data_IF_004066243017
#
_entry.id   IF_004066243017
#
_cell.length_a   1.000
_cell.length_b   1.000
_cell.length_c   1.000
_cell.angle_alpha   90.00
_cell.angle_beta   90.00
_cell.angle_gamma   90.00
#
_symmetry.space_group_name_H-M   'P 1'
#
loop_
_entity.id
_entity.type
_entity.pdbx_description
1 polymer ?
#
# COMPACT_ATOMS: atom_id res chain seq x y z
N UNK A 1 19.42 52.79 -55.52
CA UNK A 1 19.16 51.27 -55.45
C UNK A 1 19.27 50.37 -54.40
N UNK A 2 18.55 49.59 -53.36
CA UNK A 2 18.19 49.28 -52.50
C UNK A 2 19.52 48.91 -51.46
N UNK A 3 19.50 48.96 -50.40
CA UNK A 3 19.74 48.35 -48.73
C UNK A 3 20.50 47.15 -49.31
N UNK A 4 21.53 46.56 -48.40
CA UNK A 4 21.79 45.80 -47.78
C UNK A 4 22.68 45.78 -46.38
N UNK A 5 21.77 45.77 -45.04
CA UNK A 5 22.16 45.48 -43.54
C UNK A 5 22.32 43.79 -43.25
N UNK A 6 23.17 43.32 -42.39
CA UNK A 6 22.90 42.45 -41.75
C UNK A 6 22.59 42.45 -40.59
N UNK A 7 20.66 42.26 -40.46
CA UNK A 7 20.39 42.02 -39.23
C UNK A 7 20.34 40.56 -38.42
N UNK A 8 20.60 40.61 -37.18
CA UNK A 8 19.92 39.72 -36.37
C UNK A 8 19.88 38.03 -36.68
N UNK A 9 20.10 37.24 -36.63
CA UNK A 9 19.81 36.08 -36.14
C UNK A 9 20.69 35.14 -35.34
N UNK A 10 20.88 34.91 -33.83
CA UNK A 10 21.39 34.11 -32.91
C UNK A 10 20.30 34.48 -31.75
N UNK A 11 19.46 34.27 -31.64
CA UNK A 11 18.36 34.01 -30.56
C UNK A 11 17.18 33.10 -30.49
N UNK A 12 17.65 31.96 -31.30
CA UNK A 12 16.23 30.77 -31.48
C UNK A 12 16.68 29.52 -31.03
N UNK A 13 18.11 28.89 -30.52
CA UNK A 13 18.35 27.86 -30.05
C UNK A 13 17.84 27.79 -28.64
N UNK A 14 17.95 28.56 -27.59
CA UNK A 14 17.82 28.16 -26.08
C UNK A 14 16.26 28.10 -26.13
N UNK A 15 14.92 28.90 -26.77
CA UNK A 15 13.83 28.20 -26.21
C UNK A 15 13.28 26.79 -26.63
N UNK A 16 13.87 26.51 -27.67
CA UNK A 16 13.41 24.93 -28.33
C UNK A 16 14.13 24.12 -27.27
N UNK A 17 15.26 24.24 -26.93
CA UNK A 17 15.42 23.05 -26.06
C UNK A 17 14.69 23.36 -24.46
N UNK A 18 14.15 24.02 -24.49
CA UNK A 18 13.59 24.22 -22.89
C UNK A 18 11.99 23.65 -23.31
N UNK A 19 11.52 23.95 -24.36
CA UNK A 19 10.33 23.43 -24.62
C UNK A 19 10.39 21.95 -24.71
N UNK A 20 11.08 21.34 -25.90
CA UNK A 20 11.38 20.00 -25.69
C UNK A 20 12.10 19.11 -24.83
N UNK A 21 13.05 19.86 -23.33
CA UNK A 21 12.72 19.18 -22.44
C UNK A 21 11.93 19.50 -21.01
N UNK A 22 10.86 20.26 -21.65
CA UNK A 22 9.44 19.88 -20.81
C UNK A 22 8.54 19.43 -20.64
N UNK A 23 8.36 18.62 -22.67
CA UNK A 23 7.55 17.94 -23.48
C UNK A 23 7.91 16.60 -22.98
N UNK A 24 8.99 16.24 -23.17
CA UNK A 24 9.64 15.22 -22.85
C UNK A 24 9.52 14.35 -21.50
N UNK A 25 9.86 15.88 -20.46
CA UNK A 25 9.09 15.14 -18.89
C UNK A 25 7.61 15.38 -18.51
N UNK A 26 7.31 16.12 -19.23
CA UNK A 26 5.12 15.70 -19.37
C UNK A 26 5.05 14.70 -19.71
N UNK A 27 6.05 14.27 -20.99
CA UNK A 27 5.55 12.58 -21.19
C UNK A 27 5.80 11.48 -20.17
N UNK A 28 7.50 11.84 -19.49
CA UNK A 28 7.67 10.81 -18.29
C UNK A 28 6.57 10.89 -17.47
N UNK A 29 5.95 11.64 -16.83
CA UNK A 29 5.19 11.49 -15.57
C UNK A 29 3.97 11.29 -16.06
N UNK A 30 3.63 11.75 -17.49
CA UNK A 30 2.03 10.53 -17.46
C UNK A 30 2.21 9.76 -18.14
N UNK A 31 3.55 9.25 -18.20
CA UNK A 31 4.05 7.13 -18.64
C UNK A 31 4.01 6.55 -16.82
N UNK A 32 4.42 7.67 -15.77
CA UNK A 32 4.21 7.01 -14.74
C UNK A 32 3.18 7.15 -13.44
N UNK A 33 2.21 8.47 -13.76
CA UNK A 33 0.96 7.86 -13.40
C UNK A 33 0.12 7.04 -13.92
N UNK A 34 0.33 6.56 -15.44
CA UNK A 34 0.02 5.76 -16.30
C UNK A 34 -0.08 4.24 -15.41
N UNK A 35 1.46 3.81 -15.18
CA UNK A 35 1.81 3.17 -14.56
C UNK A 35 0.95 3.09 -12.95
N UNK A 36 1.26 3.67 -12.74
CA UNK A 36 1.02 3.34 -11.35
C UNK A 36 -0.63 3.23 -11.09
N UNK A 37 -1.46 4.48 -12.02
CA UNK A 37 -3.18 4.21 -12.21
C UNK A 37 -3.20 2.62 -12.63
N UNK A 38 -2.49 2.19 -13.42
CA UNK A 38 -2.72 0.79 -14.29
C UNK A 38 -2.63 -0.58 -12.87
N UNK A 39 -1.16 -0.28 -12.13
CA UNK A 39 -0.78 -0.80 -11.01
C UNK A 39 -1.93 -0.93 -10.26
N UNK A 40 -2.91 -0.12 -9.72
CA UNK A 40 -3.43 -0.05 -8.85
C UNK A 40 -5.00 -0.43 -9.08
N UNK A 41 -5.49 -0.67 -10.80
CA UNK A 41 -6.86 -0.90 -11.33
C UNK A 41 -6.61 -1.87 -11.90
N UNK A 42 -5.24 -2.97 -11.69
CA UNK A 42 -5.31 -4.39 -12.19
C UNK A 42 -5.19 -5.15 -10.73
N UNK A 43 -5.45 -4.72 -9.55
CA UNK A 43 -5.80 -5.40 -8.13
C UNK A 43 -6.11 -6.81 -8.26
N UNK A 44 -7.51 -6.52 -8.84
CA UNK A 44 -8.58 -7.74 -8.77
C UNK A 44 -7.84 -8.82 -9.35
N UNK A 45 -7.07 -8.37 -10.44
CA UNK A 45 -6.89 -9.72 -11.62
C UNK A 45 -5.50 -10.39 -11.27
N UNK A 46 -5.96 -11.23 -10.27
CA UNK A 46 -4.42 -11.86 -9.88
C UNK A 46 -3.06 -11.28 -9.45
N UNK A 47 -2.02 -11.63 -10.10
CA UNK A 47 -0.84 -10.95 -10.28
C UNK A 47 -0.32 -9.76 -11.27
N UNK A 48 -1.71 -9.61 -12.00
CA UNK A 48 -1.17 -8.23 -13.21
C UNK A 48 -0.79 -7.03 -12.79
N UNK A 49 -0.98 -7.01 -11.33
CA UNK A 49 -0.60 -5.54 -10.71
C UNK A 49 1.27 -6.15 -10.82
N UNK A 50 1.71 -6.97 -10.64
CA UNK A 50 3.09 -7.34 -11.09
C UNK A 50 3.52 -6.64 -12.40
N UNK A 51 2.61 -6.70 -13.77
CA UNK A 51 3.41 -6.17 -15.42
C UNK A 51 3.92 -4.95 -14.60
N UNK A 52 2.97 -3.50 -14.62
CA UNK A 52 3.16 -2.07 -14.83
C UNK A 52 4.04 -1.93 -13.45
N UNK A 53 4.52 -2.69 -12.28
CA UNK A 53 5.33 -2.40 -11.38
C UNK A 53 6.69 -2.95 -11.88
N UNK A 54 6.86 -4.17 -12.86
CA UNK A 54 8.25 -4.61 -13.39
C UNK A 54 8.53 -3.55 -14.61
N UNK A 55 7.96 -2.87 -15.50
CA UNK A 55 8.20 -1.50 -15.99
C UNK A 55 8.84 -0.49 -15.31
N UNK A 56 8.18 -0.36 -14.13
CA UNK A 56 8.72 0.82 -12.94
C UNK A 56 9.78 0.52 -12.43
N UNK A 57 10.28 -0.92 -12.13
CA UNK A 57 10.96 -1.27 -11.64
C UNK A 57 12.36 -1.49 -13.12
N UNK A 58 12.23 -2.16 -14.28
CA UNK A 58 12.77 -1.12 -15.19
C UNK A 58 13.42 0.02 -15.80
N UNK A 59 12.42 0.84 -15.77
CA UNK A 59 12.50 2.25 -15.32
C UNK A 59 13.63 2.85 -14.35
N UNK A 60 13.47 2.05 -13.12
CA UNK A 60 14.26 2.57 -11.61
C UNK A 60 15.35 2.20 -11.57
N UNK A 61 15.86 0.37 -12.85
CA UNK A 61 17.18 0.14 -13.28
C UNK A 61 17.57 0.95 -14.25
N UNK A 62 17.45 1.52 -15.29
CA UNK A 62 17.77 2.14 -16.08
C UNK A 62 18.40 3.50 -15.77
N UNK A 63 18.01 4.49 -14.55
CA UNK A 63 18.17 5.37 -13.69
C UNK A 63 19.00 5.23 -13.01
N UNK A 64 19.20 3.90 -12.51
CA UNK A 64 20.35 3.38 -11.66
C UNK A 64 21.34 3.39 -12.55
N UNK A 65 21.45 2.56 -13.67
CA UNK A 65 22.55 2.23 -14.62
C UNK A 65 23.14 3.82 -15.16
N UNK A 66 22.50 4.49 -15.45
CA UNK A 66 22.62 5.68 -16.43
C UNK A 66 23.18 6.71 -15.58
N UNK A 67 22.91 6.86 -14.01
CA UNK A 67 23.42 7.83 -12.98
C UNK A 67 24.33 7.79 -12.65
N UNK A 68 24.96 6.24 -12.60
CA UNK A 68 26.51 5.31 -11.84
C UNK A 68 26.70 6.17 -10.48
N UNK A 69 25.54 7.19 -9.86
CA UNK A 69 25.39 7.50 -8.87
C UNK A 69 24.14 8.23 -8.00
N UNK A 70 24.16 7.45 -7.30
CA UNK A 70 22.80 8.17 -6.43
C UNK A 70 23.17 9.74 -6.15
N UNK A 71 22.11 10.66 -6.18
CA UNK A 71 22.05 11.73 -5.74
C UNK A 71 22.58 11.93 -4.75
N UNK A 72 23.46 12.54 -4.01
CA UNK A 72 24.10 12.45 -2.69
C UNK A 72 24.20 13.97 -2.13
N UNK A 73 22.89 14.14 -0.72
CA UNK A 73 22.87 15.41 -0.33
C UNK A 73 21.42 15.64 -0.17
N UNK A 74 20.97 16.88 0.66
CA UNK A 74 19.59 17.36 1.30
C UNK A 74 18.69 17.03 0.32
N UNK A 75 19.00 17.09 -0.80
CA UNK A 75 17.93 17.00 -2.44
C UNK A 75 17.63 15.10 -2.70
N UNK A 76 18.47 14.54 -1.85
CA UNK A 76 17.93 13.42 -2.30
C UNK A 76 17.12 12.65 -1.15
N UNK A 77 16.30 13.24 0.01
CA UNK A 77 15.85 13.09 1.03
C UNK A 77 14.73 12.05 0.86
N UNK A 78 14.06 12.35 0.02
CA UNK A 78 13.16 11.13 -0.83
C UNK A 78 13.24 9.51 -0.88
N UNK A 79 14.65 9.89 -1.98
CA UNK A 79 15.58 8.84 -2.07
C UNK A 79 16.02 7.86 -0.86
N UNK A 80 16.75 8.48 0.01
CA UNK A 80 17.54 8.10 1.14
C UNK A 80 16.15 7.34 2.02
N UNK A 81 15.01 7.74 2.50
CA UNK A 81 13.81 7.62 3.11
C UNK A 81 14.00 6.12 2.62
N UNK A 82 13.31 5.99 0.80
CA UNK A 82 12.55 5.28 0.28
C UNK A 82 13.51 4.09 0.51
N UNK A 83 15.20 3.98 0.16
CA UNK A 83 16.29 3.44 0.28
C UNK A 83 16.16 2.78 2.35
N UNK A 84 16.43 3.25 2.74
CA UNK A 84 16.63 3.40 4.66
C UNK A 84 15.06 2.13 5.08
N UNK A 85 13.97 2.78 4.55
CA UNK A 85 12.87 1.62 4.39
C UNK A 85 13.09 0.38 3.06
N UNK A 86 13.69 0.62 2.40
CA UNK A 86 13.83 -1.17 2.00
C UNK A 86 14.93 -1.36 2.34
N UNK A 87 16.07 -1.21 3.33
CA UNK A 87 16.96 -1.77 4.03
C UNK A 87 16.05 -2.42 5.21
N UNK A 88 15.32 -1.54 6.17
CA UNK A 88 14.60 -2.15 6.69
C UNK A 88 13.83 -3.14 6.57
N UNK A 89 13.11 -3.36 5.72
CA UNK A 89 12.53 -4.62 5.03
C UNK A 89 12.84 -5.90 4.20
N UNK A 90 14.74 -5.68 3.86
CA UNK A 90 15.06 -6.43 2.93
C UNK A 90 16.22 -6.89 3.75
N UNK A 91 16.90 -6.60 4.78
CA UNK A 91 17.93 -7.10 5.72
C UNK A 91 17.66 -7.79 6.34
N UNK A 92 16.39 -7.93 7.14
CA UNK A 92 15.68 -8.97 7.74
C UNK A 92 15.34 -10.39 6.87
N UNK A 93 15.14 -10.43 5.80
CA UNK A 93 14.98 -11.32 4.69
C UNK A 93 16.60 -11.73 4.67
N UNK A 94 17.37 -11.14 4.07
CA UNK A 94 18.93 -11.74 3.84
C UNK A 94 19.25 -12.28 5.11
N UNK A 95 19.44 -11.83 6.50
CA UNK A 95 19.75 -12.45 7.81
C UNK A 95 18.77 -13.62 8.23
N UNK A 96 17.54 -14.07 7.57
CA UNK A 96 16.90 -15.09 7.89
C UNK A 96 17.49 -16.51 6.84
N UNK A 97 17.94 -16.61 6.13
CA UNK A 97 18.25 -17.16 4.51
C UNK A 97 19.20 -18.18 5.69
N UNK A 98 19.88 -18.01 6.22
CA UNK A 98 21.14 -19.28 7.07
C UNK A 98 19.83 -20.76 7.71
N UNK A 99 18.88 -20.00 8.68
CA UNK A 99 18.21 -20.81 9.21
C UNK A 99 16.90 -21.15 8.41
N UNK A 100 16.67 -21.06 7.44
CA UNK A 100 15.97 -20.66 6.12
C UNK A 100 14.96 -22.29 6.22
N UNK A 101 13.82 -22.71 6.54
CA UNK A 101 13.54 -24.37 6.45
C UNK A 101 13.59 -24.80 5.51
N UNK A 102 12.78 -23.76 4.16
CA UNK A 102 12.84 -24.10 2.73
C UNK A 102 14.18 -23.10 2.05
N UNK A 103 15.25 -22.68 2.11
CA UNK A 103 16.28 -21.58 1.54
C UNK A 103 15.95 -21.67 -0.02
N UNK A 104 15.35 -22.43 -1.00
CA UNK A 104 15.24 -22.15 -2.39
C UNK A 104 13.70 -21.00 -2.14
N UNK A 105 12.81 -21.25 -1.68
CA UNK A 105 11.75 -20.36 -1.44
C UNK A 105 11.67 -19.21 -0.69
N UNK A 106 12.27 -19.31 0.27
CA UNK A 106 13.42 -17.93 0.86
C UNK A 106 14.11 -17.10 -0.03
N UNK A 107 15.09 -17.56 -0.75
CA UNK A 107 15.93 -16.90 -1.98
C UNK A 107 15.60 -16.59 -2.70
N UNK A 108 14.37 -16.68 -3.11
CA UNK A 108 13.60 -16.53 -4.62
C UNK A 108 12.64 -15.41 -3.68
N UNK A 109 12.15 -15.21 -2.96
CA UNK A 109 11.10 -14.42 -2.33
C UNK A 109 12.74 -13.43 -1.98
N UNK A 110 13.45 -13.36 -1.08
CA UNK A 110 14.26 -12.20 -1.25
C UNK A 110 14.69 -11.11 -2.26
N UNK A 111 15.43 -12.17 -3.16
CA UNK A 111 15.83 -11.81 -4.51
C UNK A 111 14.72 -10.79 -4.96
N UNK A 112 13.58 -11.43 -5.35
CA UNK A 112 12.00 -11.24 -6.04
C UNK A 112 11.84 -9.68 -5.00
N UNK A 113 11.97 -9.79 -4.39
CA UNK A 113 11.59 -8.26 -3.52
C UNK A 113 12.34 -7.03 -4.20
N UNK A 114 13.91 -6.96 -4.75
CA UNK A 114 14.79 -5.91 -5.18
C UNK A 114 13.88 -5.58 -6.26
N UNK A 115 12.70 -5.88 -6.63
CA UNK A 115 12.04 -5.56 -8.04
C UNK A 115 11.35 -4.12 -7.01
N UNK A 116 10.63 -4.63 -6.36
CA UNK A 116 10.33 -3.01 -5.18
C UNK A 116 11.01 -2.02 -5.03
N UNK A 117 11.93 -2.31 -4.16
CA UNK A 117 13.07 -1.09 -4.02
C UNK A 117 13.35 -0.24 -5.97
N UNK A 118 13.69 -1.11 -6.79
CA UNK A 118 13.34 -0.53 -8.16
C UNK A 118 12.33 0.03 -8.90
N UNK A 119 10.90 -0.23 -8.51
CA UNK A 119 10.13 0.09 -9.13
C UNK A 119 9.80 1.40 -8.19
N UNK A 120 10.15 1.60 -6.60
CA UNK A 120 10.35 2.68 -6.52
C UNK A 120 11.31 3.67 -6.73
N UNK A 121 12.37 3.58 -6.92
CA UNK A 121 13.11 4.47 -7.76
C UNK A 121 12.68 4.78 -8.74
N UNK A 122 12.36 3.95 -9.75
CA UNK A 122 11.32 4.40 -10.99
C UNK A 122 10.34 5.50 -10.66
N UNK A 123 9.51 5.21 -9.60
CA UNK A 123 8.40 5.95 -9.27
C UNK A 123 8.77 7.35 -8.73
N UNK A 124 10.15 7.51 -7.91
CA UNK A 124 10.68 8.50 -7.74
C UNK A 124 11.20 9.34 -8.55
N UNK A 125 12.53 8.94 -9.85
CA UNK A 125 12.90 9.22 -11.16
C UNK A 125 11.28 9.74 -11.91
N UNK A 126 9.98 9.05 -11.87
CA UNK A 126 9.17 9.97 -12.91
C UNK A 126 8.35 10.50 -12.54
N UNK A 127 8.21 10.86 -10.75
CA UNK A 127 7.21 11.97 -9.80
C UNK A 127 8.45 12.78 -9.47
N UNK A 128 10.00 13.16 -9.69
CA UNK A 128 10.56 13.71 -9.39
C UNK A 128 10.40 15.52 -9.81
N UNK A 129 9.32 15.97 -9.06
CA UNK A 129 9.69 17.47 -9.64
C UNK A 129 9.16 18.35 -7.99
N UNK A 130 9.64 19.47 -7.68
CA UNK A 130 9.64 20.39 -7.38
C UNK A 130 8.12 20.54 -6.88
N UNK A 131 8.04 20.46 -5.35
CA UNK A 131 6.16 20.22 -4.27
C UNK A 131 5.52 21.90 -4.93
N UNK A 132 6.10 22.51 -5.16
CA UNK A 132 5.77 24.38 -5.30
C UNK A 132 5.93 24.63 -7.06
N UNK A 133 5.76 23.37 -7.78
CA UNK A 133 4.95 23.12 -9.91
C UNK A 133 3.86 22.92 -9.30
N UNK A 134 3.02 23.82 -10.27
CA UNK A 134 1.95 23.40 -10.20
C UNK A 134 1.25 22.29 -11.09
N UNK A 135 1.79 21.93 -11.70
CA UNK A 135 2.27 20.47 -12.00
C UNK A 135 2.19 19.19 -11.48
N UNK A 136 3.08 19.29 -10.69
CA UNK A 136 3.15 18.23 -9.26
C UNK A 136 1.93 17.68 -8.67
N UNK A 137 1.31 18.96 -8.21
CA UNK A 137 -0.18 18.95 -7.91
C UNK A 137 -1.21 18.37 -8.38
N UNK A 138 -1.04 19.07 -10.38
CA UNK A 138 -1.80 18.01 -10.94
C UNK A 138 -1.84 17.05 -11.32
N UNK A 139 -0.71 16.36 -11.42
CA UNK A 139 -0.27 14.89 -11.51
C UNK A 139 -0.83 14.17 -10.05
N UNK A 140 -0.81 14.23 -9.01
CA UNK A 140 -1.01 13.51 -8.13
C UNK A 140 -2.70 13.89 -7.99
N UNK A 141 -3.42 15.07 -7.98
CA UNK A 141 -4.66 15.50 -8.17
C UNK A 141 -5.25 14.57 -9.22
N UNK A 142 -4.56 14.18 -10.55
CA UNK A 142 -5.37 13.37 -11.68
C UNK A 142 -5.30 11.89 -11.13
N UNK A 143 -3.98 11.59 -10.35
CA UNK A 143 -3.58 10.33 -10.01
C UNK A 143 -5.33 9.64 -8.83
N UNK A 144 -5.37 10.80 -7.86
CA UNK A 144 -6.96 10.38 -6.58
C UNK A 144 -7.91 11.01 -7.24
N UNK A 145 -7.84 11.23 -8.79
CA UNK A 145 -9.30 11.54 -9.43
C UNK A 145 -9.72 10.07 -9.84
N UNK A 146 -8.19 9.41 -10.63
CA UNK A 146 -8.56 8.31 -11.19
C UNK A 146 -8.61 7.05 -9.84
N UNK A 147 -7.94 7.21 -8.71
CA UNK A 147 -8.28 6.14 -7.78
C UNK A 147 -9.77 6.24 -7.37
N UNK A 148 -10.38 7.79 -6.89
CA UNK A 148 -11.45 7.78 -6.71
C UNK A 148 -12.71 6.84 -7.92
N UNK A 149 -12.40 7.14 -9.02
CA UNK A 149 -12.82 6.40 -9.87
C UNK A 149 -12.60 5.12 -10.12
N UNK A 150 -12.03 4.49 -9.89
CA UNK A 150 -11.38 2.88 -9.51
C UNK A 150 -12.73 2.38 -8.26
N UNK A 151 -12.50 3.17 -7.00
CA UNK A 151 -12.88 2.74 -6.20
C UNK A 151 -13.98 2.94 -5.83
N UNK A 152 -14.66 3.91 -6.93
CA UNK A 152 -16.55 3.72 -7.39
C UNK A 152 -16.49 2.84 -8.12
N UNK A 153 -15.95 2.16 -8.87
CA UNK A 153 -15.83 1.11 -9.97
C UNK A 153 -16.17 0.07 -9.08
N UNK A 154 -15.45 -0.44 -8.04
CA UNK A 154 -15.32 -1.53 -7.11
C UNK A 154 -16.08 -1.43 -6.38
N UNK A 155 -17.11 -0.33 -5.54
CA UNK A 155 -17.50 -0.38 -4.81
C UNK A 155 -19.14 -0.52 -5.54
N UNK A 156 -19.45 -0.25 -6.68
CA UNK A 156 -20.49 -0.23 -7.13
C UNK A 156 -20.54 -1.85 -7.88
N UNK A 157 -19.65 -2.16 -8.24
CA UNK A 157 -19.28 -3.68 -8.57
C UNK A 157 -20.08 -4.72 -7.32
N UNK A 158 -19.21 -4.36 -6.03
CA UNK A 158 -19.70 -4.89 -5.17
C UNK A 158 -21.19 -4.88 -4.74
N UNK A 159 -21.72 -4.01 -4.45
CA UNK A 159 -23.04 -3.76 -4.08
C UNK A 159 -23.57 -4.25 -4.93
N UNK A 160 -23.81 -4.20 -6.51
CA UNK A 160 -24.09 -5.09 -7.59
C UNK A 160 -24.08 -6.60 -6.69
N UNK A 161 -22.95 -7.19 -6.46
CA UNK A 161 -22.76 -8.45 -6.11
C UNK A 161 -23.80 -8.69 -5.19
N UNK A 162 -24.02 -7.54 -3.82
CA UNK A 162 -24.41 -8.13 -2.97
C UNK A 162 -25.89 -8.06 -3.40
N UNK A 163 -26.72 -7.71 -4.40
CA UNK A 163 -27.91 -7.02 -4.72
C UNK A 163 -28.51 -8.03 -5.71
N UNK A 164 -27.68 -8.87 -6.73
CA UNK A 164 -28.04 -9.64 -7.58
C UNK A 164 -27.36 -11.15 -7.38
N UNK A 165 -26.59 -11.22 -6.10
CA UNK A 165 -25.66 -12.38 -5.55
C UNK A 165 -24.32 -12.65 -6.78
N UNK A 166 -24.31 -11.67 -7.73
CA UNK A 166 -23.19 -11.71 -8.64
C UNK A 166 -22.57 -10.54 -9.64
N UNK A 167 -21.55 -10.16 -9.51
CA UNK A 167 -20.72 -9.41 -9.31
C UNK A 167 -20.94 -9.39 -11.00
N UNK A 168 -20.23 -8.19 -11.78
CA UNK A 168 -19.99 -7.79 -13.25
C UNK A 168 -19.79 -8.93 -14.17
N UNK A 169 -18.49 -9.74 -13.87
CA UNK A 169 -17.97 -10.50 -14.46
C UNK A 169 -18.42 -11.93 -13.82
N UNK A 170 -19.79 -12.13 -13.25
CA UNK A 170 -20.32 -13.32 -13.09
C UNK A 170 -19.76 -14.12 -11.54
N UNK A 171 -19.01 -13.49 -10.72
CA UNK A 171 -18.57 -13.59 -9.63
C UNK A 171 -19.19 -13.95 -8.63
N UNK A 172 -20.25 -15.18 -8.21
CA UNK A 172 -20.86 -15.26 -7.18
C UNK A 172 -20.39 -15.12 -6.16
N UNK A 173 -21.68 -14.22 -4.84
CA UNK A 173 -21.01 -14.64 -3.05
C UNK A 173 -20.93 -15.29 -2.52
N UNK A 174 -19.64 -15.99 -1.97
CA UNK A 174 -19.51 -17.38 -1.72
C UNK A 174 -19.86 -17.45 -0.31
N UNK A 175 -20.11 -18.11 0.50
CA UNK A 175 -20.49 -18.34 1.96
C UNK A 175 -20.68 -16.56 2.66
N UNK A 176 -21.67 -16.09 1.87
CA UNK A 176 -21.84 -14.86 2.39
C UNK A 176 -20.86 -13.85 2.56
N UNK A 177 -19.47 -14.00 1.76
CA UNK A 177 -18.42 -13.24 1.57
C UNK A 177 -18.80 -12.07 0.46
N UNK A 178 -18.15 -11.03 0.65
CA UNK A 178 -18.19 -10.25 -0.77
C UNK A 178 -17.00 -9.79 -1.05
N UNK A 179 -16.58 -9.62 -2.54
CA UNK A 179 -15.42 -9.57 -3.00
C UNK A 179 -15.04 -9.25 -3.59
N UNK A 180 -16.09 -8.47 -4.90
CA UNK A 180 -16.32 -7.96 -6.21
C UNK A 180 -15.16 -8.41 -7.54
N UNK A 181 -14.68 -7.80 -7.97
CA UNK A 181 -14.00 -8.24 -9.50
C UNK A 181 -12.57 -8.94 -8.11
N UNK A 182 -12.35 -9.01 -7.31
CA UNK A 182 -11.58 -9.72 -6.76
C UNK A 182 -11.41 -11.20 -6.90
N UNK A 183 -12.45 -11.89 -7.69
CA UNK A 183 -12.68 -13.17 -7.75
C UNK A 183 -13.48 -13.80 -6.82
N UNK A 184 -13.89 -14.89 -7.13
CA UNK A 184 -14.94 -16.22 -6.28
C UNK A 184 -13.80 -16.73 -5.49
N UNK A 185 -14.26 -17.11 -4.44
CA UNK A 185 -13.13 -17.63 -3.51
C UNK A 185 -12.73 -17.09 -2.12
N UNK A 186 -12.06 -18.17 -1.14
CA UNK A 186 -11.71 -17.24 0.06
C UNK A 186 -10.67 -16.60 0.04
N UNK A 187 -10.00 -15.97 -0.59
CA UNK A 187 -9.33 -15.02 -0.78
C UNK A 187 -9.61 -13.65 -0.71
N UNK A 188 -10.16 -13.06 0.14
CA UNK A 188 -11.20 -12.00 0.10
C UNK A 188 -10.31 -10.61 0.53
N UNK A 189 -9.70 -10.33 -0.72
CA UNK A 189 -8.51 -8.91 -1.39
C UNK A 189 -9.54 -7.61 -1.45
N UNK A 190 -10.75 -7.48 -1.42
CA UNK A 190 -11.59 -6.07 -1.43
C UNK A 190 -11.13 -5.48 -0.37
N UNK A 191 -12.03 -5.70 0.81
CA UNK A 191 -12.12 -4.94 1.41
C UNK A 191 -10.16 -4.48 2.36
N UNK A 192 -9.38 -5.17 1.88
CA UNK A 192 -8.16 -4.47 2.26
C UNK A 192 -7.41 -3.52 1.40
N UNK A 193 -8.27 -3.57 -0.17
CA UNK A 193 -8.04 -3.00 -1.10
C UNK A 193 -8.99 -1.67 -1.15
N UNK A 194 -9.98 -1.64 -0.60
CA UNK A 194 -10.71 -0.52 -0.05
C UNK A 194 -10.29 -0.02 1.30
N UNK A 195 -9.50 0.01 1.95
CA UNK A 195 -8.37 0.24 3.61
C UNK A 195 -7.20 0.73 2.61
N UNK A 196 -6.96 0.48 1.60
CA UNK A 196 -5.36 1.21 1.31
C UNK A 196 -5.90 2.01 0.14
N UNK A 197 -6.86 2.29 -0.70
CA UNK A 197 -7.68 3.07 -1.85
C UNK A 197 -8.28 4.27 -1.27
N UNK A 198 -8.75 3.82 -0.36
CA UNK A 198 -10.13 4.28 0.05
C UNK A 198 -9.18 6.19 0.71
N UNK A 199 -8.32 6.20 1.53
CA UNK A 199 -7.68 7.56 2.10
C UNK A 199 -7.38 8.32 0.45
N UNK A 200 -6.31 8.22 -0.42
CA UNK A 200 -5.95 8.67 -0.90
C UNK A 200 -7.48 9.06 -2.11
N UNK A 201 -8.05 8.14 -2.36
CA UNK A 201 -9.41 8.90 -3.34
C UNK A 201 -10.29 9.41 -2.21
N UNK A 202 -10.38 9.59 -1.58
CA UNK A 202 -11.54 10.40 -0.86
C UNK A 202 -11.19 11.35 -0.22
N UNK A 203 -9.92 11.38 0.39
CA UNK A 203 -9.38 12.58 1.18
C UNK A 203 -9.09 13.92 0.31
N UNK A 204 -8.12 13.35 -1.00
CA UNK A 204 -7.68 13.75 -2.16
C UNK A 204 -9.40 14.60 -2.74
N UNK A 205 -10.04 13.91 -2.95
CA UNK A 205 -11.17 14.30 -3.52
C UNK A 205 -11.95 15.78 -2.62
N UNK A 206 -12.32 15.44 -1.53
CA UNK A 206 -12.59 16.00 -0.56
C UNK A 206 -12.07 17.61 -0.26
N UNK A 207 -11.02 18.13 -0.82
CA UNK A 207 -10.42 19.20 -1.12
C UNK A 207 -11.00 19.82 -2.32
N UNK A 208 -11.92 19.34 -3.00
CA UNK A 208 -12.37 19.92 -3.93
C UNK A 208 -14.05 20.27 -3.65
N UNK A 209 -14.55 21.40 -4.37
CA UNK A 209 -15.86 21.74 -4.14
C UNK A 209 -16.87 20.36 -4.79
N UNK A 210 -17.09 19.39 -4.56
CA UNK A 210 -17.88 18.42 -4.63
C UNK A 210 -18.21 17.29 -3.65
N UNK A 211 -18.37 17.73 -2.40
CA UNK A 211 -18.38 17.27 -0.88
C UNK A 211 -19.34 16.29 -1.02
N UNK A 212 -20.45 16.19 -1.88
CA UNK A 212 -21.77 15.66 -1.81
C UNK A 212 -21.30 14.04 -1.97
N UNK A 213 -20.65 14.24 -3.49
CA UNK A 213 -20.24 12.85 -4.22
C UNK A 213 -19.18 12.07 -3.43
N UNK A 214 -18.46 12.95 -2.72
CA UNK A 214 -17.07 12.17 -2.09
C UNK A 214 -17.69 11.48 -0.79
N UNK A 215 -18.80 12.21 0.18
CA UNK A 215 -19.16 11.64 1.09
C UNK A 215 -20.19 10.61 0.70
N UNK A 216 -21.04 10.68 -0.46
CA UNK A 216 -21.65 9.47 -0.95
C UNK A 216 -20.62 8.20 -0.94
N UNK A 217 -19.63 8.34 -1.73
CA UNK A 217 -18.95 7.24 -2.11
C UNK A 217 -18.41 6.87 -0.75
N UNK A 218 -18.00 7.62 0.42
CA UNK A 218 -17.02 7.08 1.46
C UNK A 218 -18.28 6.22 2.59
N UNK A 219 -19.59 6.27 2.05
CA UNK A 219 -21.06 5.79 2.98
C UNK A 219 -20.75 4.45 2.26
N UNK A 220 -20.97 4.60 0.92
CA UNK A 220 -21.14 3.15 0.09
C UNK A 220 -20.32 2.63 0.32
N UNK A 221 -18.68 2.87 -0.05
CA UNK A 221 -17.09 2.39 0.56
C UNK A 221 -17.21 1.56 1.69
N UNK A 222 -17.79 2.00 2.73
CA UNK A 222 -18.11 1.81 4.69
C UNK A 222 -18.91 0.55 4.43
N UNK A 223 -20.40 0.68 3.80
CA UNK A 223 -21.15 -0.21 3.54
C UNK A 223 -20.63 -1.76 3.11
N UNK A 224 -19.84 -1.04 1.58
CA UNK A 224 -18.96 -2.51 1.08
C UNK A 224 -18.25 -3.10 2.32
N UNK A 225 -17.20 -2.42 2.91
CA UNK A 225 -16.45 -3.08 3.88
C UNK A 225 -17.14 -3.81 5.30
N UNK A 226 -18.20 -3.21 5.38
CA UNK A 226 -18.84 -4.01 6.44
C UNK A 226 -19.57 -5.47 5.66
N UNK A 227 -20.09 -5.27 4.28
CA UNK A 227 -20.52 -6.48 4.02
C UNK A 227 -19.51 -7.27 3.59
N UNK A 228 -18.50 -6.91 3.06
CA UNK A 228 -17.00 -8.13 2.91
C UNK A 228 -16.97 -9.07 4.36
N UNK A 229 -18.08 -8.66 5.13
CA UNK A 229 -17.66 -9.04 6.65
C UNK A 229 -16.06 -10.03 7.46
N UNK A 230 -15.05 -9.25 6.71
CA UNK A 230 -13.81 -9.31 7.51
C UNK A 230 -13.48 -8.75 8.11
N UNK A 231 -13.71 -8.77 10.02
CA UNK A 231 -13.60 -8.51 10.97
C UNK A 231 -12.44 -7.43 11.16
N UNK A 232 -11.24 -7.98 10.82
CA UNK A 232 -9.75 -7.52 10.78
C UNK A 232 -10.11 -6.45 9.79
N UNK A 233 -10.60 -6.22 8.77
CA UNK A 233 -10.94 -4.83 8.02
C UNK A 233 -11.88 -3.90 8.61
N UNK A 234 -12.77 -4.13 9.48
CA UNK A 234 -13.29 -2.72 10.37
C UNK A 234 -12.46 -2.16 11.45
N UNK A 235 -11.52 -3.30 12.06
CA UNK A 235 -10.76 -3.10 12.93
C UNK A 235 -9.75 -1.44 12.28
N UNK A 236 -9.07 -2.29 11.07
CA UNK A 236 -7.87 -1.64 10.49
C UNK A 236 -9.01 -0.06 9.80
N UNK A 237 -10.12 -0.34 9.88
CA UNK A 237 -10.83 0.94 9.35
C UNK A 237 -11.21 2.46 10.52
N UNK A 238 -11.12 1.63 11.71
CA UNK A 238 -11.62 2.12 13.12
C UNK A 238 -10.21 2.78 13.24
N UNK A 239 -8.96 2.05 13.28
CA UNK A 239 -7.57 2.49 13.20
C UNK A 239 -7.42 3.94 12.46
N UNK A 240 -7.87 3.60 10.80
CA UNK A 240 -7.18 4.39 9.99
C UNK A 240 -8.04 6.12 10.51
N UNK A 241 -9.43 6.04 10.54
CA UNK A 241 -10.16 6.74 11.35
C UNK A 241 -9.62 7.89 12.57
N UNK A 242 -9.68 6.69 13.79
CA UNK A 242 -8.35 7.23 14.85
C UNK A 242 -7.44 8.38 14.38
N UNK A 243 -6.17 7.54 13.20
CA UNK A 243 -5.21 8.47 13.17
C UNK A 243 -5.24 9.66 12.15
N UNK A 244 -6.65 9.24 11.51
CA UNK A 244 -7.08 10.78 10.45
C UNK A 244 -7.49 11.74 11.47
N UNK A 245 -8.29 11.46 12.62
CA UNK A 245 -9.31 12.28 13.85
C UNK A 245 -7.75 12.65 14.16
N UNK A 246 -6.92 12.41 15.46
CA UNK A 246 -5.33 12.37 15.50
C UNK A 246 -4.84 13.54 14.92
N UNK A 247 -4.30 13.06 13.40
CA UNK A 247 -3.33 13.81 12.36
C UNK A 247 -3.72 15.14 12.51
N UNK A 248 -5.22 15.22 11.91
CA UNK A 248 -5.82 16.13 11.29
C UNK A 248 -7.06 17.15 11.99
N UNK A 249 -6.59 16.61 13.48
CA UNK A 249 -7.42 17.62 14.33
C UNK A 249 -6.99 19.09 14.22
N UNK A 250 -6.05 19.53 14.25
CA UNK A 250 -5.28 20.86 14.22
C UNK A 250 -6.30 21.38 12.91
N UNK A 251 -6.52 20.78 11.72
CA UNK A 251 -7.15 21.44 10.52
C UNK A 251 -8.63 20.90 10.59
N UNK A 252 -9.26 20.23 11.72
CA UNK A 252 -10.84 19.96 12.30
C UNK A 252 -11.04 21.21 13.10
N UNK A 253 -10.41 21.79 14.01
CA UNK A 253 -10.36 22.75 15.08
C UNK A 253 -11.65 23.87 14.21
N UNK A 254 -11.76 24.03 13.02
CA UNK A 254 -12.41 25.32 12.45
C UNK A 254 -13.35 24.50 11.54
N UNK A 255 -13.60 22.90 11.53
CA UNK A 255 -15.02 22.36 10.81
C UNK A 255 -15.23 21.01 11.63
N UNK A 256 -14.91 21.06 13.13
CA UNK A 256 -15.41 20.15 14.16
C UNK A 256 -16.85 19.53 14.15
N UNK A 257 -17.59 20.55 13.83
CA UNK A 257 -19.12 20.54 14.10
C UNK A 257 -19.56 19.20 13.71
N UNK A 258 -19.21 19.86 11.80
CA UNK A 258 -19.80 19.02 10.67
C UNK A 258 -19.34 18.02 10.70
N UNK A 259 -18.20 17.77 10.67
CA UNK A 259 -17.52 15.96 11.12
C UNK A 259 -17.89 14.99 11.86
N UNK A 260 -17.79 15.71 12.74
CA UNK A 260 -18.38 14.64 13.73
C UNK A 260 -19.82 14.41 13.61
N UNK A 261 -20.89 15.43 13.55
CA UNK A 261 -21.85 15.30 12.87
C UNK A 261 -22.75 14.08 12.16
N UNK A 262 -21.27 14.43 10.48
CA UNK A 262 -21.20 13.50 9.45
C UNK A 262 -20.97 11.78 9.85
N UNK A 263 -19.94 12.34 10.49
CA UNK A 263 -19.10 10.62 11.23
C UNK A 263 -19.90 9.62 11.65
N UNK A 264 -21.07 10.77 12.86
CA UNK A 264 -21.59 10.34 13.74
C UNK A 264 -22.81 9.40 13.42
N UNK A 265 -23.22 10.41 11.94
CA UNK A 265 -24.66 9.99 11.06
C UNK A 265 -24.38 9.21 10.05
N UNK A 266 -22.80 8.74 10.00
CA UNK A 266 -22.36 7.47 8.83
C UNK A 266 -22.44 6.76 9.98
N UNK A 267 -21.80 6.55 10.81
CA UNK A 267 -21.87 5.55 11.53
C UNK A 267 -23.07 4.82 12.19
N UNK A 268 -24.32 5.53 12.66
CA UNK A 268 -25.52 5.29 13.17
C UNK A 268 -26.28 4.64 11.74
N UNK A 269 -26.18 5.45 10.35
CA UNK A 269 -26.73 5.06 9.04
C UNK A 269 -25.98 3.26 8.84
N UNK A 270 -24.86 3.30 8.98
CA UNK A 270 -23.94 2.29 8.96
C UNK A 270 -24.13 1.28 9.88
N UNK A 271 -24.30 0.94 11.78
CA UNK A 271 -24.94 0.55 12.07
C UNK A 271 -26.48 -0.10 11.87
N UNK A 272 -27.21 1.09 11.63
CA UNK A 272 -28.82 0.14 10.98
C UNK A 272 -28.76 -0.55 10.22
N UNK A 273 -27.51 -0.41 8.83
CA UNK A 273 -27.98 -0.93 7.82
C UNK A 273 -27.16 -2.86 8.44
N UNK A 274 -26.12 -2.72 8.55
CA UNK A 274 -25.30 -3.60 9.26
C UNK A 274 -26.16 -4.64 10.69
N UNK A 275 -27.16 -4.03 11.36
CA UNK A 275 -27.98 -4.28 12.50
C UNK A 275 -29.11 -5.69 11.65
N UNK A 276 -29.25 -4.94 10.14
CA UNK A 276 -30.18 -5.85 9.58
C UNK A 276 -29.51 -6.89 8.90
N UNK A 277 -28.42 -6.97 8.61
CA UNK A 277 -27.36 -8.50 8.28
C UNK A 277 -26.77 -9.80 8.87
N UNK A 278 -27.74 -10.75 8.91
CA UNK A 278 -27.67 -11.39 9.63
C UNK A 278 -25.68 -12.22 9.89
N UNK A 279 -25.18 -11.76 9.22
CA UNK A 279 -23.70 -11.66 8.71
C UNK A 279 -22.76 -10.78 9.72
N UNK A 280 -23.51 -10.13 9.89
CA UNK A 280 -22.77 -9.05 10.92
C UNK A 280 -23.49 -9.37 12.55
N UNK A 281 -24.76 -9.52 12.35
CA UNK A 281 -25.63 -10.45 13.54
C UNK A 281 -24.73 -11.31 14.45
N UNK A 282 -24.42 -12.43 13.78
CA UNK A 282 -23.76 -13.65 13.92
C UNK A 282 -22.35 -13.39 13.98
N UNK A 283 -21.46 -12.97 13.65
CA UNK A 283 -20.20 -12.13 14.02
C UNK A 283 -20.05 -11.67 14.82
N UNK A 284 -21.00 -10.19 15.16
CA UNK A 284 -21.07 -9.99 16.49
C UNK A 284 -21.33 -10.79 17.60
N UNK A 285 -22.14 -11.85 17.59
CA UNK A 285 -22.49 -12.56 18.37
C UNK A 285 -21.45 -13.33 19.25
N UNK A 286 -20.52 -13.59 17.88
CA UNK A 286 -19.18 -14.70 18.55
C UNK A 286 -18.29 -13.46 18.97
N UNK A 287 -18.12 -12.72 18.93
CA UNK A 287 -17.30 -11.51 19.47
C UNK A 287 -17.71 -11.80 21.03
N UNK A 288 -19.12 -11.06 21.05
CA UNK A 288 -19.47 -10.81 22.65
C UNK A 288 -19.48 -12.10 23.19
N UNK A 289 -19.79 -13.79 22.65
CA UNK A 289 -19.55 -14.68 23.54
C UNK A 289 -18.17 -14.90 24.02
N UNK A 290 -16.93 -14.51 23.27
CA UNK A 290 -16.04 -14.70 23.38
C UNK A 290 -15.23 -13.57 24.71
N UNK A 291 -16.13 -12.77 24.55
CA UNK A 291 -15.93 -11.26 25.69
C UNK A 291 -16.76 -11.56 27.33
N UNK A 292 -17.67 -12.36 26.93
CA UNK A 292 -18.31 -12.65 28.15
C UNK A 292 -18.17 -14.29 28.95
N UNK A 293 -17.68 -14.89 27.86
CA UNK A 293 -16.66 -16.29 28.07
C UNK A 293 -15.98 -16.09 27.67
N UNK A 294 -14.74 -15.90 28.31
CA UNK A 294 -13.33 -16.00 27.58
C UNK A 294 -12.02 -16.84 27.72
N UNK A 295 -12.79 -18.13 26.88
CA UNK A 295 -12.28 -19.74 27.15
C UNK A 295 -11.76 -20.02 25.62
N UNK A 296 -11.43 -20.52 25.56
CA UNK A 296 -9.74 -20.71 24.17
C UNK A 296 -11.36 -21.51 22.99
N UNK A 297 -12.29 -22.05 23.22
CA UNK A 297 -13.57 -22.23 22.32
C UNK A 297 -13.64 -20.78 21.59
N UNK A 298 -14.60 -20.44 22.56
CA UNK A 298 -14.86 -18.64 22.06
C UNK A 298 -13.96 -18.03 21.53
N UNK A 299 -12.71 -17.59 21.96
CA UNK A 299 -11.46 -17.14 21.47
C UNK A 299 -11.53 -17.58 20.14
N UNK A 300 -11.19 -18.68 20.14
CA UNK A 300 -10.34 -19.46 18.64
C UNK A 300 -11.69 -19.35 17.45
N UNK A 301 -12.86 -19.38 18.06
CA UNK A 301 -13.93 -19.02 17.38
C UNK A 301 -13.94 -17.41 16.54
N UNK A 302 -13.79 -16.66 17.55
CA UNK A 302 -13.74 -15.05 17.77
C UNK A 302 -12.73 -14.76 16.54
N UNK A 303 -11.31 -15.32 16.81
CA UNK A 303 -10.20 -14.99 16.23
C UNK A 303 -10.20 -15.08 14.76
N UNK A 304 -11.48 -16.34 14.17
CA UNK A 304 -11.72 -16.58 13.26
C UNK A 304 -10.00 -18.04 13.06
N UNK A 305 -10.51 -19.23 13.69
CA UNK A 305 -9.68 -20.18 14.45
C UNK A 305 -8.25 -19.85 14.06
N UNK A 306 -7.64 -18.47 14.45
CA UNK A 306 -6.53 -18.28 14.49
C UNK A 306 -5.29 -18.53 15.56
N UNK A 307 -6.03 -18.84 16.67
CA UNK A 307 -5.18 -19.18 18.20
C UNK A 307 -4.22 -20.84 17.66
N UNK A 308 -4.56 -21.83 17.06
CA UNK A 308 -3.54 -22.38 17.01
C UNK A 308 -2.38 -22.38 16.01
N UNK A 309 -2.34 -21.56 14.75
CA UNK A 309 -1.59 -20.30 14.20
C UNK A 309 -0.64 -20.17 14.71
N UNK A 310 -1.43 -19.48 15.52
CA UNK A 310 -0.19 -18.14 16.63
C UNK A 310 0.21 -18.86 17.68
N UNK A 311 0.02 -19.85 18.28
CA UNK A 311 0.59 -20.89 19.36
C UNK A 311 1.71 -21.52 18.23
N UNK A 312 1.73 -21.91 16.93
CA UNK A 312 2.66 -22.14 16.31
C UNK A 312 3.84 -21.51 15.97
N UNK A 313 3.14 -20.15 15.35
CA UNK A 313 3.91 -19.30 15.03
C UNK A 313 5.18 -18.51 16.83
N UNK A 314 4.61 -18.91 17.54
CA UNK A 314 5.27 -18.63 18.82
C UNK A 314 6.13 -19.31 19.03
N UNK A 315 5.75 -20.57 19.05
CA UNK A 315 6.54 -22.06 19.28
C UNK A 315 7.98 -21.98 18.05
N UNK A 316 7.60 -21.48 16.99
CA UNK A 316 8.98 -21.40 16.17
C UNK A 316 9.54 -19.63 16.17
N UNK A 317 9.18 -19.22 17.21
CA UNK A 317 9.73 -17.82 17.56
C UNK A 317 10.87 -18.65 18.78
N UNK A 318 10.31 -19.06 19.60
CA UNK A 318 10.96 -19.73 20.75
C UNK A 318 12.32 -20.41 20.57
N UNK A 319 12.07 -21.03 19.08
CA UNK A 319 13.23 -22.19 18.46
C UNK A 319 14.21 -21.29 18.02
N UNK A 320 13.46 -20.44 17.29
CA UNK A 320 14.37 -19.69 15.90
C UNK A 320 14.25 -18.32 16.17
N UNK A 321 14.89 -17.33 17.78
CA UNK A 321 14.26 -16.21 18.16
C UNK A 321 15.64 -15.29 17.30
N UNK A 322 15.79 -15.75 16.57
CA UNK A 322 17.06 -14.77 15.81
C UNK A 322 16.80 -14.15 14.71
N UNK A 323 16.80 -15.55 13.71
CA UNK A 323 16.68 -15.42 11.88
C UNK A 323 15.22 -16.37 11.63
N UNK A 324 14.92 -16.70 12.48
CA UNK A 324 12.93 -17.09 12.62
C UNK A 324 13.40 -18.19 11.71
N UNK A 325 12.43 -18.95 10.46
CA UNK A 325 12.14 -20.06 9.95
C UNK A 325 12.50 -19.75 8.47
N UNK A 326 12.93 -18.79 7.96
CA UNK A 326 13.13 -18.26 7.33
C UNK A 326 12.21 -16.94 6.57
N UNK A 327 12.29 -16.28 6.11
CA UNK A 327 11.35 -15.99 5.05
C UNK A 327 10.02 -16.26 4.05
N UNK A 328 8.74 -16.26 4.14
CA UNK A 328 8.11 -17.57 3.52
C UNK A 328 8.60 -19.04 4.15
N UNK A 329 8.79 -18.87 5.07
CA UNK A 329 9.20 -20.33 5.60
C UNK A 329 7.96 -20.97 6.42
N UNK A 330 7.39 -20.02 7.12
CA UNK A 330 6.40 -20.59 8.09
C UNK A 330 5.41 -21.48 7.93
N UNK A 331 4.91 -22.07 6.63
CA UNK A 331 3.77 -22.52 5.97
C UNK A 331 4.61 -24.20 5.88
N UNK A 332 6.16 -23.85 5.62
CA UNK A 332 6.87 -25.60 5.65
C UNK A 332 7.56 -25.78 6.80
N UNK A 333 7.41 -24.76 8.10
CA UNK A 333 7.75 -25.41 9.27
C UNK A 333 6.67 -25.52 10.34
N UNK A 334 5.05 -25.18 9.56
CA UNK A 334 3.88 -25.24 10.28
C UNK A 334 3.44 -26.19 11.24
N UNK A 335 3.56 -27.67 10.58
CA UNK A 335 3.15 -28.68 10.74
C UNK A 335 4.00 -29.42 11.91
N UNK A 336 5.22 -29.28 11.68
CA UNK A 336 6.05 -29.56 12.99
C UNK A 336 5.96 -28.80 14.41
N UNK A 337 4.84 -27.73 14.09
CA UNK A 337 4.93 -26.68 15.14
C UNK A 337 3.68 -26.61 15.82
N UNK A 338 2.55 -27.46 14.79
CA UNK A 338 1.04 -27.35 14.69
C UNK A 338 0.54 -28.42 16.03
N UNK A 339 -0.24 -28.24 16.90
CA UNK A 339 -1.22 -28.54 18.34
C UNK A 339 -1.70 -30.43 17.59
N UNK A 340 -1.87 -31.53 18.19
CA UNK A 340 -2.50 -32.56 17.76
C UNK A 340 -4.13 -32.33 17.34
N UNK A 341 -4.31 -33.02 15.79
CA UNK A 341 -5.41 -32.32 15.03
C UNK A 341 -6.02 -30.84 14.84
N UNK A 342 -4.71 -30.33 14.24
CA UNK A 342 -4.98 -28.75 13.69
C UNK A 342 -4.92 -28.93 12.03
N UNK A 343 -6.35 -28.79 11.79
CA UNK A 343 -6.54 -29.13 10.45
C UNK A 343 -5.75 -28.02 9.46
N UNK A 344 -4.94 -27.15 10.05
CA UNK A 344 -4.35 -26.22 9.19
C UNK A 344 -2.63 -27.07 8.80
N UNK A 345 -2.56 -28.04 9.49
CA UNK A 345 -0.90 -28.55 9.43
C UNK A 345 -0.99 -29.66 8.27
N UNK A 346 -2.20 -30.02 7.80
CA UNK A 346 -2.37 -30.39 6.27
C UNK A 346 -1.14 -29.90 5.51
N UNK A 347 -0.45 -31.05 4.92
CA UNK A 347 0.54 -30.21 4.04
C UNK A 347 0.04 -30.59 2.50
N UNK A 348 0.68 -29.79 1.45
CA UNK A 348 0.58 -30.24 -0.06
C UNK A 348 2.07 -31.02 -0.39
N UNK A 349 1.27 -32.08 -1.95
CA UNK A 349 2.81 -32.72 -2.14
C UNK A 349 4.15 -32.14 -1.79
N UNK A 350 4.59 -30.54 -2.06
CA UNK A 350 5.62 -30.00 -1.41
C UNK A 350 6.35 -29.50 -0.26
N UNK A 351 5.68 -30.15 0.81
CA UNK A 351 5.58 -29.68 2.38
C UNK A 351 4.72 -28.92 3.00
N UNK A 352 3.71 -27.99 2.10
CA UNK A 352 3.89 -27.23 2.17
C UNK A 352 2.13 -27.10 3.25
N UNK A 353 2.10 -26.56 4.70
CA UNK A 353 0.74 -26.43 4.86
C UNK A 353 -0.07 -25.54 4.68
N UNK A 354 -1.64 -25.96 5.05
CA UNK A 354 -2.58 -24.88 4.66
C UNK A 354 -2.29 -23.33 5.46
N UNK A 355 -1.59 -23.42 6.57
CA UNK A 355 -1.18 -22.46 7.23
C UNK A 355 -0.72 -21.77 6.52
N UNK A 356 -0.77 -20.95 5.64
CA UNK A 356 -0.03 -19.93 4.59
C UNK A 356 1.07 -19.40 5.35
N UNK A 357 0.54 -18.51 6.73
CA UNK A 357 1.41 -17.40 7.27
C UNK A 357 0.67 -17.44 8.81
N UNK A 358 1.03 -16.65 9.14
CA UNK A 358 1.01 -16.39 10.58
C UNK A 358 -0.55 -15.52 10.62
N UNK A 359 -1.01 -15.00 10.18
CA UNK A 359 -2.36 -14.26 9.93
C UNK A 359 -2.19 -12.93 10.98
N UNK A 360 -0.82 -12.38 11.33
CA UNK A 360 -0.71 -11.52 12.48
C UNK A 360 0.89 -10.90 12.01
N UNK A 361 0.59 -9.22 11.99
CA UNK A 361 2.05 -8.83 10.90
C UNK A 361 3.08 -9.22 12.31
N UNK A 362 3.19 -9.03 13.53
CA UNK A 362 3.90 -9.32 14.73
C UNK A 362 4.29 -10.59 14.56
N UNK A 363 3.58 -11.54 14.83
CA UNK A 363 3.87 -13.16 14.42
C UNK A 363 4.37 -13.44 13.23
N UNK A 364 3.91 -13.32 12.03
CA UNK A 364 4.81 -13.40 10.80
C UNK A 364 6.06 -12.84 10.73
N UNK A 365 6.33 -11.47 11.27
CA UNK A 365 7.90 -11.18 11.23
C UNK A 365 8.31 -12.19 12.66
N UNK A 366 8.00 -12.75 13.63
CA UNK A 366 8.59 -13.17 14.42
C UNK A 366 9.13 -14.32 14.05
N UNK A 367 8.44 -14.89 13.60
CA UNK A 367 8.01 -16.78 12.98
C UNK A 367 9.05 -16.65 11.71
N UNK A 368 9.04 -15.55 10.92
CA UNK A 368 9.50 -16.15 8.96
C UNK A 368 11.12 -15.46 9.12
N UNK A 369 11.24 -13.98 10.41
CA UNK A 369 12.66 -13.61 10.33
C UNK A 369 13.31 -13.27 11.82
N UNK A 370 12.40 -13.47 12.76
CA UNK A 370 12.82 -13.53 13.93
C UNK A 370 13.14 -12.32 14.21
N UNK A 371 13.77 -11.58 15.22
CA UNK A 371 14.18 -10.46 16.08
C UNK A 371 14.30 -9.80 14.96
N UNK A 372 14.95 -9.98 13.85
CA UNK A 372 15.76 -8.86 12.77
C UNK A 372 14.42 -8.45 11.94
N UNK A 373 13.39 -9.12 11.89
CA UNK A 373 11.98 -8.49 10.71
C UNK A 373 11.63 -8.15 12.40
N UNK A 374 11.71 -8.02 13.57
CA UNK A 374 10.53 -7.23 13.96
C UNK A 374 11.68 -5.68 14.53
N UNK A 375 13.03 -5.87 14.43
CA UNK A 375 13.60 -4.74 14.53
C UNK A 375 13.58 -3.51 13.20
N UNK A 376 13.73 -4.38 12.07
CA UNK A 376 13.64 -3.92 10.69
C UNK A 376 12.20 -3.10 10.30
N UNK A 377 10.70 -3.83 11.17
CA UNK A 377 9.73 -3.40 10.98
C UNK A 377 9.74 -2.25 12.03
N UNK A 378 10.19 -2.06 12.89
CA UNK A 378 9.98 -1.23 14.15
C UNK A 378 10.78 -0.21 13.28
N UNK A 379 11.52 -0.19 12.92
CA UNK A 379 12.82 0.73 12.19
C UNK A 379 12.13 1.80 11.12
N UNK A 380 11.57 0.84 10.40
CA UNK A 380 10.43 1.51 9.11
C UNK A 380 9.71 2.33 9.69
N UNK A 381 8.68 2.05 10.51
CA UNK A 381 7.55 3.09 10.97
C UNK A 381 8.40 3.88 12.25
N UNK A 382 9.38 3.81 12.60
CA UNK A 382 10.18 5.03 12.92
C UNK A 382 10.65 6.03 12.06
N UNK A 383 11.28 5.63 10.84
CA UNK A 383 11.83 6.33 9.81
C UNK A 383 10.34 7.26 9.05
N UNK A 384 9.53 6.65 9.04
CA UNK A 384 7.96 7.50 8.50
C UNK A 384 7.77 8.09 9.37
N UNK A 385 7.86 7.81 10.99
CA UNK A 385 7.09 9.20 12.14
C UNK A 385 8.39 10.43 12.04
N UNK A 386 9.57 9.71 12.14
CA UNK A 386 10.67 10.65 12.03
C UNK A 386 10.94 12.00 10.66
N UNK A 387 9.92 11.76 9.19
CA UNK A 387 9.65 11.93 8.41
C UNK A 387 8.65 12.80 8.69
N UNK A 388 7.84 12.26 8.86
CA UNK A 388 6.69 13.00 9.62
C UNK A 388 6.31 14.15 10.31
N UNK A 389 7.19 14.13 11.20
CA UNK A 389 7.45 15.08 12.36
C UNK A 389 8.48 16.23 11.76
N UNK A 390 8.91 15.83 10.20
CA UNK A 390 9.83 17.13 10.05
C UNK A 390 8.78 17.61 8.91
N UNK A 391 7.97 17.38 8.75
CA UNK A 391 7.06 18.05 7.73
C UNK A 391 6.34 19.34 8.04
N UNK A 392 5.89 20.01 7.35
CA UNK A 392 5.09 21.06 7.47
C UNK A 392 3.53 20.98 7.81
N UNK A 393 2.98 21.84 8.01
CA UNK A 393 1.59 21.72 7.70
C UNK A 393 0.75 21.11 6.35
N UNK A 394 1.31 21.89 5.21
CA UNK A 394 0.93 21.49 4.24
C UNK A 394 1.05 19.91 3.53
N UNK A 395 2.14 19.41 3.93
CA UNK A 395 3.45 18.04 3.43
C UNK A 395 2.59 17.12 4.11
N UNK A 396 2.00 17.51 5.54
CA UNK A 396 1.40 16.36 6.46
C UNK A 396 0.23 16.39 5.68
N UNK A 397 -0.74 17.29 5.30
CA UNK A 397 -2.06 17.15 4.61
C UNK A 397 -1.64 16.50 3.82
N UNK A 398 -1.14 16.53 2.84
CA UNK A 398 -0.67 15.85 1.61
C UNK A 398 0.01 14.40 1.61
N UNK A 399 0.44 14.19 2.63
CA UNK A 399 1.23 12.77 2.86
C UNK A 399 0.05 11.91 3.81
N UNK A 400 -0.75 12.50 3.91
CA UNK A 400 -1.70 11.50 5.46
C UNK A 400 -2.64 10.40 4.86
N UNK A 401 -2.85 10.66 3.67
CA UNK A 401 -3.59 9.68 2.69
C UNK A 401 -2.91 8.62 2.62
N UNK A 402 -1.59 8.88 2.00
CA UNK A 402 -1.09 7.95 1.84
C UNK A 402 -0.44 6.85 2.36
N UNK A 403 -0.27 7.71 3.89
CA UNK A 403 0.43 7.66 5.36
C UNK A 403 -0.81 6.19 5.38
N UNK A 404 -1.61 6.40 5.51
CA UNK A 404 -2.77 5.77 5.89
C UNK A 404 -3.19 4.67 5.28
N UNK A 405 -2.68 4.62 4.30
CA UNK A 405 -2.90 3.46 3.16
C UNK A 405 -1.57 2.62 3.37
N UNK A 406 -0.83 3.32 3.86
CA UNK A 406 0.75 2.11 3.88
C UNK A 406 0.84 1.57 5.46
N UNK A 407 0.31 1.97 6.01
CA UNK A 407 -0.32 2.12 7.56
C UNK A 407 -1.56 0.83 7.86
N UNK A 408 -2.51 0.75 6.63
CA UNK A 408 -3.50 -0.51 6.48
C UNK A 408 -2.75 -1.51 6.44
N UNK A 409 -1.47 -1.51 5.75
CA UNK A 409 -0.78 -2.90 5.86
C UNK A 409 0.16 -3.11 6.85
N UNK A 410 0.60 -1.98 7.04
CA UNK A 410 1.90 -2.26 7.86
C UNK A 410 2.02 -1.61 9.55
N UNK A 411 0.33 -1.47 10.07
CA UNK A 411 0.61 -1.39 11.17
C UNK A 411 0.66 -2.69 12.05
N UNK A 412 1.32 -2.79 13.24
CA UNK A 412 1.60 -4.07 14.30
C UNK A 412 0.63 -5.08 13.97
N UNK A 413 -0.62 -4.89 14.34
CA UNK A 413 -1.53 -5.27 14.49
C UNK A 413 -2.27 -5.83 13.43
N UNK A 414 -1.39 -5.78 12.05
CA UNK A 414 -2.48 -6.27 11.05
C UNK A 414 -2.54 -7.59 10.40
N UNK A 415 -3.90 -7.84 10.30
CA UNK A 415 -4.35 -9.58 10.16
C UNK A 415 -4.78 -9.79 9.22
N UNK A 416 -4.54 -9.22 7.98
CA UNK A 416 -4.82 -9.14 6.75
C UNK A 416 -3.64 -8.88 5.94
N UNK A 417 -3.74 -10.23 4.77
CA UNK A 417 -2.63 -10.15 3.93
C UNK A 417 -1.47 -10.90 4.89
N UNK A 418 -0.32 -11.85 4.22
CA UNK A 418 1.24 -11.76 4.50
C UNK A 418 2.09 -10.95 3.92
N UNK A 419 2.60 -10.94 5.13
CA UNK A 419 3.33 -9.16 4.69
C UNK A 419 4.61 -9.53 3.92
N UNK A 420 4.84 -10.91 3.42
CA UNK A 420 6.26 -11.08 2.77
C UNK A 420 5.50 -11.80 1.36
N UNK A 421 3.91 -12.04 1.01
CA UNK A 421 3.47 -12.08 -0.38
C UNK A 421 3.55 -11.23 -1.18
N UNK A 422 3.44 -11.62 -2.48
CA UNK A 422 3.75 -10.95 -3.61
C UNK A 422 2.45 -9.67 -3.71
N UNK A 423 1.39 -10.25 -3.68
CA UNK A 423 0.39 -9.53 -3.38
C UNK A 423 0.19 -7.93 -2.70
N UNK A 424 0.24 -8.21 -0.56
CA UNK A 424 0.45 -7.44 -0.16
C UNK A 424 1.92 -6.40 -0.44
N UNK A 425 2.98 -7.06 -0.89
CA UNK A 425 4.45 -6.54 -0.82
C UNK A 425 4.31 -5.28 -1.94
N UNK A 426 3.81 -5.80 -2.98
CA UNK A 426 3.66 -4.95 -4.24
C UNK A 426 2.66 -3.64 -3.52
N UNK A 427 1.59 -3.90 -3.17
CA UNK A 427 0.80 -3.22 -2.54
C UNK A 427 1.29 -1.85 -1.56
N UNK A 428 2.28 -2.46 -0.92
CA UNK A 428 2.92 -1.82 0.68
C UNK A 428 3.69 -0.94 -0.49
N UNK A 429 4.69 -1.34 -1.26
CA UNK A 429 6.03 -0.40 -1.65
C UNK A 429 5.55 0.40 -2.51
N UNK A 430 4.18 0.45 -3.27
CA UNK A 430 3.97 1.44 -4.45
C UNK A 430 3.09 2.81 -3.64
N UNK A 431 2.38 2.03 -2.27
CA UNK A 431 1.69 3.36 -1.75
C UNK A 431 2.72 4.00 -1.02
N UNK A 432 3.99 2.97 -0.22
CA UNK A 432 4.87 3.37 0.60
C UNK A 432 5.74 4.83 -0.34
N UNK A 433 5.79 4.08 -1.19
CA UNK A 433 6.61 5.26 -2.68
C UNK A 433 5.88 6.60 -2.80
N UNK A 434 4.86 6.38 -3.02
CA UNK A 434 3.93 7.92 -2.90
C UNK A 434 3.68 8.53 -2.20
N UNK A 435 3.91 7.89 -0.29
CA UNK A 435 3.33 8.61 0.92
C UNK A 435 5.06 9.29 0.94
N UNK A 436 6.13 8.72 0.43
CA UNK A 436 7.86 9.11 0.29
C UNK A 436 7.92 10.50 -0.11
N UNK A 437 7.13 10.63 -1.53
CA UNK A 437 7.29 11.89 -2.62
C UNK A 437 6.54 12.37 -1.51
N UNK A 438 5.67 12.57 -0.88
CA UNK A 438 4.48 13.44 -0.09
C UNK A 438 5.31 13.63 0.94
N UNK A 439 6.02 13.09 2.25
CA UNK A 439 6.82 13.40 3.37
C UNK A 439 8.33 14.32 2.45
N UNK A 440 8.98 13.68 1.87
CA UNK A 440 10.23 14.57 1.83
C UNK A 440 10.41 14.69 0.14
N UNK A 441 9.59 15.86 -0.21
CA UNK A 441 9.82 15.88 -1.84
C UNK A 441 11.38 16.74 -1.80
N UNK A 442 11.31 15.95 -3.33
CA UNK A 442 13.09 16.64 -3.97
C UNK A 442 13.28 18.28 -3.89
N UNK A 443 14.00 18.99 -3.21
CA UNK A 443 14.01 20.30 -3.13
C UNK A 443 14.96 20.27 -4.98
N UNK A 444 15.08 20.98 -5.43
CA UNK A 444 15.88 21.35 -6.85
C UNK A 444 16.91 20.76 -7.02
N UNK A 445 16.91 19.83 -7.67
CA UNK A 445 18.14 19.43 -8.30
C UNK A 445 18.19 20.13 -9.56
N UNK A 446 19.32 21.11 -9.77
CA UNK A 446 19.14 21.83 -10.81
C UNK A 446 19.47 21.09 -12.55
N UNK A 447 19.21 20.17 -11.99
CA UNK A 447 20.52 19.15 -12.88
C UNK A 447 20.26 17.52 -13.08
N UNK A 448 19.37 17.11 -12.82
CA UNK A 448 18.97 15.15 -12.29
C UNK A 448 17.96 15.10 -13.65
N UNK A 449 17.61 15.79 -14.64
CA UNK A 449 17.33 14.81 -16.43
C UNK A 449 19.07 14.32 -16.46
N UNK A 450 18.85 13.42 -16.19
CA UNK A 450 19.96 12.52 -17.35
C UNK A 450 19.80 11.95 -18.39
N UNK A 451 17.66 12.49 -19.03
CA UNK A 451 17.66 11.82 -19.91
C UNK A 451 17.84 12.50 -21.00
N UNK A 452 17.78 14.05 -20.84
CA UNK A 452 17.91 14.88 -21.68
C UNK A 452 19.73 15.71 -21.46
N UNK A 453 20.29 14.80 -21.39
CA UNK A 453 21.80 15.69 -21.18
C UNK A 453 22.50 14.55 -22.70
N UNK A 454 22.33 15.54 -23.66
CA UNK A 454 23.51 15.39 -24.60
C UNK A 454 22.49 16.76 -25.88
N UNK A 455 23.31 17.50 -26.32
CA UNK A 455 23.79 17.76 -27.48
C UNK A 455 25.00 19.23 -27.29
N UNK A 456 25.00 19.54 -26.27
CA UNK A 456 25.72 20.91 -26.19
C UNK A 456 27.14 21.19 -25.84
N UNK A 457 27.72 19.92 -25.67
CA UNK A 457 29.29 19.80 -25.01
C UNK A 457 30.40 19.12 -26.40
N UNK A 458 30.76 19.62 -27.60
CA UNK A 458 31.21 19.09 -28.48
C UNK A 458 31.67 20.29 -29.29
N UNK A 459 32.40 21.58 -29.00
CA UNK A 459 32.79 22.57 -29.38
C UNK A 459 33.56 23.18 -28.50
N UNK A 460 34.78 22.80 -28.62
CA UNK A 460 35.67 23.20 -27.91
C UNK A 460 37.05 22.79 -28.24
#
# INVERSE_FOLDING_TARGET
MRAFTPGASVVVSLHSSSAVRASALHAAQAMGLLLIASALFLLPFGRTMEIPLALLALVGLWAVWRERRLPAGREAAAIRLFLLCCVCYQLPMWLSLPDAVNPARSLTTTLGSLRYLLAGIGVLCLLCVLPSDPHHQRLFDALEKTLFAVLALWVGDALLQAASGSNLLGYAAERGYLNGLFGAGENLKLSLALLVLGPPALLGRMRRKSPGLTLLLFLLAVLVLLLTGKRSAWVTFALQCALFVLFYRQALRRRLTGVVVIGGLCVLLVLSLALNSSRVIERSGTLIAAVQAPDYAHVNVATGLRLPIWQGALAMLADHPVNGVGVRGFRYAYADYAVDGDPFASTDAHGAALASHAHLLLFELLADTGIFGLTGHAALLILLGGAWRRCSRLQREQALPWLLSALALAHPLNTQGAWYSSWTASLFWLVLVLAVVRLEPLRRVRDVYPCIRRESNHTG
#
